data_IF_469335669518
#
_entry.id   IF_469335669518
#
_cell.length_a   1.000
_cell.length_b   1.000
_cell.length_c   1.000
_cell.angle_alpha   90.00
_cell.angle_beta   90.00
_cell.angle_gamma   90.00
#
_symmetry.space_group_name_H-M   'P 1'
#
loop_
_entity.id
_entity.type
_entity.pdbx_description
1 polymer ?
#
# COMPACT_ATOMS: atom_id res chain seq x y z
N UNK A 1 -12.37 22.79 21.21
CA UNK A 1 -11.37 22.74 20.17
C UNK A 1 -10.13 21.97 21.29
N UNK A 2 -9.75 22.89 22.51
CA UNK A 2 -8.29 22.30 23.28
C UNK A 2 -8.27 20.99 23.99
N UNK A 3 -9.88 20.50 24.23
CA UNK A 3 -9.63 19.28 24.94
C UNK A 3 -9.89 18.14 23.77
N UNK A 4 -10.59 18.18 22.76
CA UNK A 4 -9.81 17.46 21.51
C UNK A 4 -8.77 17.23 21.23
N UNK A 5 -7.87 18.12 20.96
CA UNK A 5 -6.42 18.22 20.88
C UNK A 5 -5.60 17.60 21.34
N UNK A 6 -6.07 18.02 22.77
CA UNK A 6 -5.10 17.29 23.87
C UNK A 6 -5.38 15.49 23.72
N UNK A 7 -6.92 15.25 23.74
CA UNK A 7 -7.06 13.77 23.72
C UNK A 7 -6.58 12.97 22.99
N UNK A 8 -6.29 13.77 21.67
CA UNK A 8 -5.79 13.54 20.19
C UNK A 8 -4.40 13.14 20.46
N UNK A 9 -3.45 14.51 20.93
CA UNK A 9 -2.29 14.54 21.52
C UNK A 9 -1.95 12.96 22.33
N UNK A 10 -2.50 12.48 23.07
CA UNK A 10 -2.31 11.43 24.17
C UNK A 10 -3.15 10.21 23.44
N UNK A 11 -3.52 10.09 22.74
CA UNK A 11 -3.95 8.46 22.03
C UNK A 11 -2.60 8.52 20.81
N UNK A 12 -2.36 9.71 20.18
CA UNK A 12 -1.49 9.63 19.50
C UNK A 12 0.38 8.48 19.94
N UNK A 13 0.30 9.57 21.35
CA UNK A 13 1.55 9.21 22.09
C UNK A 13 1.24 7.89 22.46
N UNK A 14 0.58 7.40 22.54
CA UNK A 14 -0.05 5.90 22.94
C UNK A 14 -0.27 5.15 21.98
N UNK A 15 0.00 5.52 20.47
CA UNK A 15 -0.08 4.68 19.13
C UNK A 15 1.07 4.55 19.10
N UNK A 16 2.17 5.31 18.75
CA UNK A 16 3.04 5.55 19.18
C UNK A 16 3.89 4.14 20.12
N UNK A 17 3.65 4.33 21.34
CA UNK A 17 4.18 3.58 22.39
C UNK A 17 3.70 2.07 21.99
N UNK A 18 2.61 2.07 21.75
CA UNK A 18 1.79 0.93 21.21
C UNK A 18 2.50 0.24 19.39
N UNK A 19 2.47 0.99 18.94
CA UNK A 19 3.57 0.77 17.72
C UNK A 19 5.23 0.00 18.03
N UNK A 20 6.35 1.12 18.39
CA UNK A 20 6.97 0.50 18.85
C UNK A 20 7.28 -0.93 19.55
N UNK A 21 6.35 -0.86 20.50
CA UNK A 21 6.46 -2.30 21.45
C UNK A 21 6.06 -3.24 20.81
N UNK A 22 5.03 -3.24 19.45
CA UNK A 22 4.70 -4.70 18.63
C UNK A 22 5.96 -4.71 17.67
N UNK A 23 6.87 -3.49 17.06
CA UNK A 23 7.85 -3.89 16.41
C UNK A 23 8.76 -4.46 16.96
N UNK A 24 9.24 -4.39 18.09
CA UNK A 24 10.00 -4.90 19.33
C UNK A 24 10.15 -6.34 19.40
N UNK A 25 8.51 -6.62 19.88
CA UNK A 25 7.96 -7.99 19.88
C UNK A 25 8.35 -8.80 18.80
N UNK A 26 8.13 -8.14 17.39
CA UNK A 26 8.15 -8.64 16.14
C UNK A 26 9.88 -9.11 15.82
N UNK A 27 10.53 -8.09 16.04
CA UNK A 27 12.42 -8.35 15.81
C UNK A 27 12.42 -9.68 16.88
N UNK A 28 12.19 -9.73 18.06
CA UNK A 28 12.56 -10.54 18.69
C UNK A 28 11.80 -12.13 18.37
N UNK A 29 10.92 -12.37 17.71
CA UNK A 29 10.60 -12.92 17.30
C UNK A 29 10.87 -13.67 15.72
N UNK A 30 11.31 -12.70 14.58
CA UNK A 30 11.98 -12.71 13.49
C UNK A 30 13.25 -13.51 13.43
N UNK A 31 14.27 -13.12 14.28
CA UNK A 31 15.70 -13.65 14.63
C UNK A 31 15.25 -15.13 15.47
N UNK A 32 15.58 -16.04 14.40
CA UNK A 32 16.04 -17.43 15.26
C UNK A 32 17.63 -17.97 15.48
N UNK A 33 17.62 -17.81 16.64
CA UNK A 33 18.68 -18.00 17.00
C UNK A 33 18.62 -19.30 18.35
N UNK A 34 19.56 -20.80 18.03
CA UNK A 34 19.56 -22.31 18.47
C UNK A 34 20.53 -22.64 18.40
N UNK A 35 21.52 -22.64 19.92
CA UNK A 35 22.80 -22.56 20.20
C UNK A 35 22.66 -24.58 20.38
N UNK A 36 23.54 -24.76 18.96
CA UNK A 36 24.02 -26.61 19.94
C UNK A 36 25.15 -26.29 20.52
N UNK A 37 25.88 -25.67 20.85
CA UNK A 37 26.64 -25.46 21.88
C UNK A 37 27.11 -24.38 22.87
N UNK A 38 26.93 -24.27 24.15
CA UNK A 38 26.86 -25.62 25.47
C UNK A 38 25.58 -26.15 24.85
N UNK A 39 25.74 -27.72 25.09
CA UNK A 39 24.82 -28.65 25.20
C UNK A 39 23.96 -28.35 26.07
N UNK A 40 23.84 -28.02 27.08
CA UNK A 40 23.00 -27.49 27.69
C UNK A 40 21.58 -26.18 27.50
N UNK A 41 22.27 -25.47 26.40
CA UNK A 41 21.96 -24.28 26.15
C UNK A 41 20.67 -24.53 25.04
N UNK A 42 21.14 -25.98 24.15
CA UNK A 42 20.16 -26.61 23.26
C UNK A 42 18.75 -26.94 23.09
N UNK A 43 17.91 -26.67 22.96
CA UNK A 43 16.93 -27.07 22.70
C UNK A 43 16.46 -27.90 21.94
N UNK A 44 17.33 -28.41 21.00
CA UNK A 44 17.66 -29.33 20.19
C UNK A 44 18.25 -30.64 20.99
N UNK A 45 18.13 -32.17 21.78
CA UNK A 45 19.02 -33.12 21.98
C UNK A 45 19.47 -33.24 20.93
N UNK A 46 21.09 -33.59 21.19
CA UNK A 46 22.05 -34.35 20.17
C UNK A 46 23.02 -34.79 20.70
N UNK A 47 23.76 -35.91 20.73
CA UNK A 47 25.18 -36.82 21.15
C UNK A 47 25.99 -36.49 20.21
N UNK A 48 27.40 -36.46 20.33
CA UNK A 48 28.74 -36.72 19.78
C UNK A 48 28.61 -38.31 19.36
N UNK A 49 29.45 -38.47 17.86
CA UNK A 49 30.30 -39.46 18.01
C UNK A 49 31.07 -39.42 16.73
N UNK A 50 32.28 -40.22 16.78
CA UNK A 50 33.14 -40.19 15.65
C UNK A 50 32.98 -41.03 14.66
N UNK A 51 33.14 -40.43 13.17
CA UNK A 51 33.21 -41.30 12.44
C UNK A 51 34.95 -41.33 11.48
N UNK A 52 35.09 -42.30 11.44
CA UNK A 52 36.69 -42.96 10.61
C UNK A 52 36.38 -43.83 9.72
N UNK A 53 37.69 -44.05 9.17
CA UNK A 53 37.61 -44.93 7.66
C UNK A 53 38.23 -46.55 8.47
N UNK A 54 37.94 -46.79 9.75
CA UNK A 54 37.98 -48.23 10.61
C UNK A 54 37.13 -49.60 9.82
N UNK A 55 36.02 -48.70 9.62
CA UNK A 55 34.91 -49.49 8.41
C UNK A 55 35.59 -50.12 7.47
N UNK A 56 36.55 -49.00 6.82
CA UNK A 56 37.05 -49.37 5.28
C UNK A 56 38.25 -49.77 5.27
N UNK A 57 38.96 -50.28 6.62
CA UNK A 57 40.09 -51.21 6.85
C UNK A 57 41.62 -50.24 7.27
N UNK A 58 41.22 -48.53 7.21
CA UNK A 58 41.39 -47.88 7.62
C UNK A 58 42.09 -47.86 9.05
N UNK A 59 43.41 -46.71 9.83
CA UNK A 59 43.19 -46.85 10.75
C UNK A 59 43.60 -45.06 11.70
N UNK A 60 42.84 -44.23 11.08
CA UNK A 60 42.73 -43.15 10.76
C UNK A 60 41.70 -42.80 12.60
N UNK A 61 42.33 -41.83 13.30
CA UNK A 61 41.39 -41.80 14.68
C UNK A 61 40.94 -40.29 14.67
N UNK A 62 39.77 -40.30 15.95
CA UNK A 62 39.06 -39.13 16.33
C UNK A 62 39.25 -39.92 17.10
N UNK A 63 39.21 -38.52 18.39
CA UNK A 63 39.08 -38.92 20.25
C UNK A 63 37.90 -37.52 20.48
N UNK A 64 37.19 -37.53 20.87
CA UNK A 64 36.58 -36.38 21.70
C UNK A 64 37.00 -36.37 23.16
N UNK A 65 37.30 -35.36 23.43
CA UNK A 65 37.99 -34.94 24.77
C UNK A 65 37.17 -34.20 25.48
N UNK A 66 36.06 -33.10 24.79
CA UNK A 66 34.90 -32.50 25.47
C UNK A 66 33.68 -32.11 24.57
N UNK A 67 32.83 -32.76 24.41
CA UNK A 67 31.43 -31.75 24.25
C UNK A 67 30.37 -31.45 24.83
N UNK A 68 30.36 -31.11 25.62
CA UNK A 68 29.18 -29.86 26.43
C UNK A 68 29.18 -28.54 26.76
N UNK A 69 30.69 -28.02 26.77
CA UNK A 69 30.89 -26.84 26.96
C UNK A 69 31.43 -26.87 25.81
N UNK A 70 32.54 -26.63 25.21
CA UNK A 70 33.10 -26.54 23.54
C UNK A 70 32.84 -28.43 23.15
N UNK A 71 33.77 -28.15 21.92
CA UNK A 71 33.92 -29.37 21.12
C UNK A 71 34.97 -29.52 21.12
N UNK A 72 36.01 -30.25 22.00
CA UNK A 72 37.55 -30.92 22.07
C UNK A 72 37.73 -32.19 21.42
N UNK A 73 38.44 -31.92 20.00
CA UNK A 73 38.70 -33.54 19.37
C UNK A 73 39.91 -33.32 18.49
N UNK A 74 40.64 -34.43 18.78
CA UNK A 74 41.88 -34.92 17.89
C UNK A 74 41.28 -35.40 16.95
N UNK A 75 41.85 -35.14 15.29
CA UNK A 75 41.48 -35.59 14.44
C UNK A 75 43.14 -35.83 13.72
N UNK A 76 43.29 -37.92 13.56
CA UNK A 76 44.91 -37.94 13.09
C UNK A 76 44.26 -38.49 11.43
N UNK A 77 44.44 -38.46 10.59
CA UNK A 77 44.45 -39.19 9.21
C UNK A 77 45.79 -40.06 8.91
N UNK A 78 45.85 -41.50 8.72
CA UNK A 78 46.57 -42.31 8.20
C UNK A 78 46.93 -42.12 6.50
N UNK A 79 48.04 -42.70 6.27
CA UNK A 79 48.41 -43.19 5.14
C UNK A 79 48.23 -44.48 4.58
N UNK A 80 46.88 -44.95 4.68
CA UNK A 80 46.73 -46.51 4.76
C UNK A 80 45.92 -46.64 3.99
N UNK A 81 45.01 -46.14 3.69
CA UNK A 81 43.70 -45.64 2.57
C UNK A 81 44.40 -44.91 1.23
N UNK A 82 43.92 -44.78 0.55
CA UNK A 82 44.28 -43.75 -0.49
C UNK A 82 43.42 -42.43 -0.49
N UNK A 83 42.54 -42.25 0.25
CA UNK A 83 41.05 -41.39 0.77
C UNK A 83 40.69 -41.51 2.25
N UNK A 84 41.51 -41.70 2.96
CA UNK A 84 41.64 -41.48 4.49
C UNK A 84 40.39 -40.34 5.10
N UNK A 85 39.55 -40.49 6.25
CA UNK A 85 39.10 -39.66 6.96
C UNK A 85 38.96 -39.88 8.16
N UNK A 86 38.73 -38.92 8.51
CA UNK A 86 38.53 -38.71 10.26
C UNK A 86 37.14 -37.66 10.37
N UNK A 87 36.27 -37.60 11.11
CA UNK A 87 35.73 -36.78 11.55
C UNK A 87 35.03 -37.26 13.32
N UNK A 88 34.10 -35.90 13.80
CA UNK A 88 33.38 -35.44 14.65
C UNK A 88 32.32 -35.63 14.17
N UNK A 89 30.84 -36.22 14.88
CA UNK A 89 29.28 -35.71 14.24
C UNK A 89 28.66 -35.21 15.47
N UNK A 90 27.73 -34.59 15.67
CA UNK A 90 26.68 -34.22 16.14
C UNK A 90 25.18 -34.87 16.05
N UNK A 91 24.78 -36.05 16.56
CA UNK A 91 24.17 -36.29 15.67
C UNK A 91 22.53 -36.19 16.54
N UNK A 92 21.66 -35.67 16.02
CA UNK A 92 20.03 -35.76 16.60
C UNK A 92 19.82 -36.64 17.09
N UNK A 93 19.25 -36.39 18.63
CA UNK A 93 18.52 -37.50 19.18
C UNK A 93 17.25 -37.23 19.77
N UNK A 94 16.43 -38.17 20.30
CA UNK A 94 15.17 -37.61 21.56
C UNK A 94 16.28 -37.60 23.05
N UNK A 95 15.18 -37.51 24.05
CA UNK A 95 15.65 -37.49 25.48
C UNK A 95 15.82 -39.10 26.08
N UNK A 96 16.11 -40.04 25.14
CA UNK A 96 16.01 -41.15 25.22
C UNK A 96 17.60 -41.56 24.32
N UNK A 97 18.19 -40.84 24.16
CA UNK A 97 19.35 -40.49 22.60
C UNK A 97 19.11 -41.46 21.81
N UNK A 98 18.16 -41.83 21.60
CA UNK A 98 17.48 -42.44 19.89
C UNK A 98 17.66 -41.69 18.97
N UNK A 99 18.40 -41.91 18.01
CA UNK A 99 18.68 -41.55 16.34
C UNK A 99 17.29 -40.78 15.69
N UNK A 100 17.43 -39.64 15.70
CA UNK A 100 15.52 -38.64 15.28
C UNK A 100 16.37 -37.77 13.86
N UNK A 101 15.81 -37.57 12.93
CA UNK A 101 15.78 -36.39 12.25
C UNK A 101 15.17 -34.81 12.96
N UNK A 102 16.02 -33.98 13.15
CA UNK A 102 15.17 -32.49 13.13
C UNK A 102 14.83 -31.72 11.25
N UNK A 103 13.90 -31.26 11.36
CA UNK A 103 13.57 -30.20 10.75
C UNK A 103 14.32 -28.72 10.71
N UNK A 104 15.35 -28.39 10.05
CA UNK A 104 16.82 -27.38 10.30
C UNK A 104 15.98 -26.11 9.05
N UNK A 105 14.77 -26.41 8.31
CA UNK A 105 14.41 -24.97 7.48
C UNK A 105 14.53 -24.16 8.13
N UNK A 106 13.93 -23.77 8.90
CA UNK A 106 13.81 -22.48 9.75
C UNK A 106 15.30 -21.81 9.79
N UNK A 107 16.63 -22.58 9.51
CA UNK A 107 18.41 -21.69 9.92
C UNK A 107 18.95 -21.73 8.71
N UNK A 108 19.43 -20.70 8.36
CA UNK A 108 19.42 -20.78 7.12
C UNK A 108 21.15 -20.94 7.13
N UNK A 109 21.66 -20.43 8.62
CA UNK A 109 23.11 -20.41 8.53
C UNK A 109 23.50 -21.30 9.66
N UNK A 110 24.91 -21.52 9.98
CA UNK A 110 25.43 -22.34 11.36
C UNK A 110 26.77 -21.35 11.48
N UNK A 111 26.75 -20.79 12.59
CA UNK A 111 27.67 -19.82 12.56
C UNK A 111 28.27 -20.81 13.91
N UNK A 112 30.28 -20.67 14.04
CA UNK A 112 31.20 -20.99 15.07
C UNK A 112 32.20 -20.29 15.36
N UNK A 113 32.74 -20.34 16.43
CA UNK A 113 34.27 -19.92 16.17
C UNK A 113 34.67 -21.49 16.32
N UNK A 114 35.73 -21.33 15.45
CA UNK A 114 36.94 -22.47 15.43
C UNK A 114 38.44 -22.33 15.76
N UNK A 115 39.17 -23.37 16.42
CA UNK A 115 41.02 -23.36 16.35
C UNK A 115 41.09 -24.62 16.14
N UNK A 116 42.20 -24.85 15.50
CA UNK A 116 42.97 -25.66 15.62
C UNK A 116 44.39 -25.55 15.63
N UNK A 117 45.31 -27.10 16.15
CA UNK A 117 46.62 -27.10 16.50
C UNK A 117 47.45 -26.89 15.65
N UNK A 118 47.00 -27.14 13.93
CA UNK A 118 47.38 -27.24 12.93
C UNK A 118 46.35 -26.60 11.78
N UNK A 119 47.23 -25.54 10.90
CA UNK A 119 46.68 -24.63 9.71
C UNK A 119 46.40 -25.86 8.86
N UNK A 120 44.60 -25.84 8.72
CA UNK A 120 44.18 -27.00 8.16
C UNK A 120 42.63 -26.35 7.21
N UNK A 121 42.30 -27.49 6.19
CA UNK A 121 40.85 -27.11 5.60
C UNK A 121 40.03 -28.14 6.04
N UNK A 122 39.25 -27.94 6.77
CA UNK A 122 38.32 -28.99 7.30
C UNK A 122 37.07 -28.90 6.43
N UNK A 123 35.71 -29.83 6.50
CA UNK A 123 34.53 -30.09 6.01
C UNK A 123 33.59 -29.81 6.83
N UNK A 124 32.46 -28.97 6.77
CA UNK A 124 31.21 -28.95 7.50
C UNK A 124 30.30 -30.17 6.58
N UNK A 125 29.67 -31.28 6.67
CA UNK A 125 28.38 -31.69 6.13
C UNK A 125 27.47 -32.22 6.92
N UNK A 126 26.53 -31.77 6.24
CA UNK A 126 25.02 -31.77 7.06
C UNK A 126 24.26 -33.23 6.27
N UNK A 127 24.17 -34.16 7.11
CA UNK A 127 23.65 -35.31 6.66
C UNK A 127 21.85 -34.99 6.74
N UNK A 128 21.27 -34.99 5.00
CA UNK A 128 19.62 -34.96 5.02
C UNK A 128 19.18 -36.18 4.57
N UNK A 129 18.05 -36.44 4.80
CA UNK A 129 17.24 -37.43 4.11
C UNK A 129 16.48 -37.18 2.59
N UNK A 130 17.31 -38.27 1.69
CA UNK A 130 16.58 -38.33 0.32
C UNK A 130 15.23 -39.05 0.56
N UNK A 131 14.07 -38.70 -0.08
CA UNK A 131 12.91 -39.60 0.10
C UNK A 131 12.91 -41.08 -0.70
N UNK A 132 13.52 -40.86 -1.78
CA UNK A 132 14.26 -41.89 -3.04
C UNK A 132 15.13 -43.11 -2.30
N UNK A 133 16.19 -41.89 -1.76
CA UNK A 133 17.55 -42.87 -1.48
C UNK A 133 18.02 -43.49 -0.55
N UNK A 134 17.46 -42.53 0.34
CA UNK A 134 18.43 -42.55 1.84
C UNK A 134 17.53 -43.65 2.95
N UNK A 135 18.60 -44.90 2.73
CA UNK A 135 18.02 -46.02 4.08
C UNK A 135 18.63 -45.44 5.16
N UNK A 136 17.58 -45.39 6.49
CA UNK A 136 17.39 -44.83 7.63
C UNK A 136 19.21 -45.22 8.54
N UNK A 137 19.29 -46.66 8.39
CA UNK A 137 20.24 -47.12 8.56
C UNK A 137 21.83 -47.26 8.70
N UNK A 138 21.55 -46.48 7.03
CA UNK A 138 22.59 -45.89 6.24
C UNK A 138 23.49 -44.73 6.10
N UNK A 139 24.25 -44.50 6.31
CA UNK A 139 24.68 -42.81 6.50
C UNK A 139 25.18 -42.53 5.28
N UNK A 140 25.94 -43.75 4.05
CA UNK A 140 26.49 -43.64 2.92
C UNK A 140 25.42 -43.08 2.00
N UNK A 141 23.97 -43.96 2.12
CA UNK A 141 22.57 -43.09 1.23
C UNK A 141 22.24 -41.94 2.02
N UNK A 142 22.70 -41.18 2.65
CA UNK A 142 22.01 -39.72 2.79
C UNK A 142 22.66 -38.65 1.89
N UNK A 143 21.86 -37.88 1.42
CA UNK A 143 22.80 -37.33 0.96
C UNK A 143 23.41 -35.78 1.72
N UNK A 144 24.47 -35.62 1.55
CA UNK A 144 25.53 -34.98 2.70
C UNK A 144 26.28 -34.00 2.33
N UNK A 145 25.57 -32.60 1.94
CA UNK A 145 26.41 -31.72 1.82
C UNK A 145 26.97 -31.22 2.51
N UNK A 146 27.81 -30.43 1.50
CA UNK A 146 29.37 -30.27 2.52
C UNK A 146 30.02 -28.54 1.93
N UNK A 147 30.20 -27.73 2.90
CA UNK A 147 31.08 -26.92 2.85
C UNK A 147 32.82 -26.93 3.67
N UNK A 148 33.40 -26.66 2.63
CA UNK A 148 34.88 -26.33 2.91
C UNK A 148 35.24 -24.65 4.20
N UNK A 149 35.57 -25.11 5.30
CA UNK A 149 36.23 -23.98 5.84
C UNK A 149 37.88 -24.03 6.85
N UNK A 150 38.37 -22.82 6.45
CA UNK A 150 39.81 -23.25 7.12
C UNK A 150 39.62 -22.74 8.64
N UNK A 151 40.66 -23.54 9.40
CA UNK A 151 40.95 -23.51 10.50
C UNK A 151 42.81 -23.27 10.72
N UNK A 152 43.04 -22.29 11.50
CA UNK A 152 44.26 -22.16 12.09
C UNK A 152 44.46 -21.86 13.40
N UNK A 153 45.38 -21.27 14.22
CA UNK A 153 46.07 -21.32 14.96
C UNK A 153 45.11 -20.49 16.54
N UNK A 154 44.83 -19.26 15.75
CA UNK A 154 43.76 -18.09 15.90
C UNK A 154 42.68 -18.91 16.09
N UNK A 155 41.63 -18.27 17.14
CA UNK A 155 39.90 -18.29 17.03
C UNK A 155 39.57 -17.18 16.12
N UNK A 156 38.33 -18.16 15.23
CA UNK A 156 37.89 -17.13 13.68
C UNK A 156 36.33 -17.83 14.15
N UNK A 157 35.60 -16.93 13.98
CA UNK A 157 34.46 -17.18 13.86
C UNK A 157 33.91 -17.69 11.92
N UNK A 158 33.07 -18.22 12.37
CA UNK A 158 32.69 -19.11 10.86
C UNK A 158 31.04 -18.87 10.55
N UNK A 159 31.08 -18.70 9.44
CA UNK A 159 29.36 -19.20 9.06
C UNK A 159 29.30 -19.85 7.82
N UNK A 160 28.55 -20.38 8.11
CA UNK A 160 28.24 -21.63 6.98
C UNK A 160 26.86 -21.51 6.33
N UNK A 161 26.41 -21.38 5.33
CA UNK A 161 24.96 -21.19 4.22
C UNK A 161 24.77 -22.62 4.33
N UNK A 162 23.57 -23.03 5.36
CA UNK A 162 22.96 -24.21 5.43
C UNK A 162 22.52 -24.66 3.96
N UNK A 163 21.76 -23.48 3.44
CA UNK A 163 20.83 -23.64 1.96
C UNK A 163 21.65 -23.23 0.51
N UNK A 164 23.12 -23.11 0.79
CA UNK A 164 23.95 -22.65 -0.54
C UNK A 164 25.47 -24.23 -0.10
N UNK A 165 25.69 -25.20 -0.11
CA UNK A 165 25.93 -26.61 0.53
C UNK A 165 26.19 -27.23 -1.04
N UNK A 166 27.42 -27.89 -1.26
CA UNK A 166 27.75 -28.91 -2.76
C UNK A 166 27.11 -30.22 -2.13
N UNK A 167 26.76 -30.88 -3.00
CA UNK A 167 26.61 -32.46 -2.94
C UNK A 167 27.82 -32.74 -3.66
N UNK A 168 28.52 -33.86 -2.96
CA UNK A 168 29.73 -34.43 -3.24
C UNK A 168 29.21 -35.49 -4.54
N UNK A 169 30.54 -35.10 -5.36
CA UNK A 169 30.08 -35.69 -6.82
C UNK A 169 30.36 -36.87 -7.00
N UNK A 170 31.42 -37.60 -6.03
CA UNK A 170 30.98 -38.99 -6.23
C UNK A 170 29.82 -40.23 -5.51
N UNK A 171 29.05 -38.93 -4.57
CA UNK A 171 27.89 -39.53 -4.09
C UNK A 171 26.36 -39.81 -4.88
N UNK A 172 26.66 -38.42 -5.83
CA UNK A 172 26.29 -37.82 -7.19
C UNK A 172 26.22 -39.84 -8.33
N UNK A 173 27.14 -39.85 -8.33
CA UNK A 173 27.97 -41.02 -9.64
C UNK A 173 27.33 -42.13 -8.73
N UNK A 174 27.72 -42.36 -7.49
CA UNK A 174 27.03 -43.40 -7.01
C UNK A 174 25.59 -44.23 -7.00
N UNK A 175 24.62 -42.95 -6.82
CA UNK A 175 23.24 -43.14 -6.95
C UNK A 175 23.16 -42.97 -8.52
N UNK A 176 24.03 -42.86 -9.34
CA UNK A 176 23.78 -42.60 -11.15
C UNK A 176 23.00 -41.30 -11.01
N UNK A 177 22.53 -40.26 -10.31
CA UNK A 177 22.00 -38.86 -10.52
C UNK A 177 22.99 -38.04 -11.53
N UNK A 178 22.48 -37.01 -11.83
CA UNK A 178 23.14 -35.69 -12.29
C UNK A 178 23.76 -35.21 -11.68
N UNK A 179 25.22 -34.59 -12.23
CA UNK A 179 26.47 -33.95 -11.78
C UNK A 179 25.81 -32.76 -11.19
N UNK A 180 24.95 -32.12 -12.10
CA UNK A 180 24.47 -30.80 -11.93
C UNK A 180 23.33 -30.70 -10.75
N UNK A 181 22.70 -32.25 -10.10
CA UNK A 181 21.56 -31.98 -8.86
C UNK A 181 22.64 -31.45 -7.70
N UNK A 182 22.23 -29.95 -7.43
CA UNK A 182 22.33 -29.79 -6.10
C UNK A 182 21.33 -29.48 -5.05
N UNK A 183 20.22 -30.38 -5.47
CA UNK A 183 18.90 -30.21 -4.55
C UNK A 183 18.93 -31.39 -3.29
N UNK A 184 18.86 -30.71 -2.21
CA UNK A 184 18.39 -31.06 -1.23
C UNK A 184 17.63 -30.45 -0.10
N UNK A 185 17.49 -31.18 0.79
CA UNK A 185 16.47 -30.68 2.00
C UNK A 185 16.76 -30.50 3.10
N UNK A 186 16.56 -29.33 4.02
CA UNK A 186 17.06 -29.74 5.21
C UNK A 186 16.10 -30.10 6.18
N UNK A 187 14.84 -30.51 5.39
CA UNK A 187 13.46 -30.80 6.65
C UNK A 187 13.80 -31.76 7.13
N UNK A 188 14.81 -33.02 6.73
CA UNK A 188 15.06 -34.36 7.59
C UNK A 188 16.55 -34.34 7.81
N UNK A 189 16.91 -33.57 8.77
CA UNK A 189 18.57 -33.39 9.20
C UNK A 189 18.58 -34.38 10.33
N UNK A 190 19.87 -35.70 10.20
CA UNK A 190 20.39 -36.61 10.80
C UNK A 190 21.38 -36.24 11.57
N UNK A 191 22.44 -35.89 10.96
CA UNK A 191 23.29 -35.22 12.11
C UNK A 191 24.11 -34.18 10.93
N UNK A 192 24.23 -33.07 11.81
CA UNK A 192 25.96 -32.34 11.21
C UNK A 192 27.24 -32.77 11.69
N UNK A 193 28.50 -33.13 10.71
CA UNK A 193 29.71 -33.52 10.64
C UNK A 193 30.49 -32.59 10.95
N UNK A 194 31.53 -32.71 11.25
CA UNK A 194 33.34 -31.73 11.21
C UNK A 194 33.79 -33.07 11.00
N UNK A 195 34.72 -32.57 9.76
CA UNK A 195 35.61 -34.05 9.35
C UNK A 195 36.72 -33.17 8.52
N UNK A 196 37.55 -33.79 8.51
CA UNK A 196 39.09 -33.33 7.77
C UNK A 196 38.69 -33.61 6.17
N UNK A 197 39.37 -33.17 5.41
CA UNK A 197 40.10 -32.65 4.14
C UNK A 197 40.79 -33.74 3.14
N UNK A 198 40.72 -34.01 1.89
CA UNK A 198 42.17 -34.36 0.87
C UNK A 198 43.50 -32.98 1.22
N UNK A 199 42.85 -31.58 1.77
CA UNK A 199 44.23 -31.07 2.26
C UNK A 199 44.62 -30.96 3.38
N UNK A 200 44.02 -31.93 4.26
CA UNK A 200 44.28 -32.32 6.02
C UNK A 200 45.50 -32.60 5.74
N UNK A 201 46.61 -32.71 6.59
CA UNK A 201 48.15 -33.28 7.05
C UNK A 201 47.87 -34.95 7.12
N UNK A 202 48.34 -35.55 6.43
CA UNK A 202 48.43 -37.47 7.04
C UNK A 202 49.49 -37.32 7.94
N UNK A 203 49.06 -38.39 8.68
CA UNK A 203 50.27 -38.90 10.14
C UNK A 203 50.50 -37.20 11.05
N UNK A 204 50.13 -36.26 11.14
CA UNK A 204 49.64 -35.42 12.10
C UNK A 204 48.41 -35.46 12.45
N UNK A 205 48.44 -35.28 14.15
CA UNK A 205 46.93 -34.92 14.61
C UNK A 205 46.50 -33.56 14.48
N UNK A 206 45.17 -32.96 14.29
CA UNK A 206 44.84 -32.04 14.13
C UNK A 206 43.72 -31.84 15.80
N UNK A 207 43.95 -30.98 16.91
CA UNK A 207 43.56 -30.91 17.70
C UNK A 207 42.03 -29.66 17.38
N UNK A 208 41.00 -29.86 17.30
CA UNK A 208 40.33 -29.00 17.04
C UNK A 208 38.96 -28.56 18.19
N UNK A 209 39.22 -27.06 18.26
CA UNK A 209 37.99 -27.07 19.02
C UNK A 209 37.02 -25.81 18.80
N UNK A 210 36.28 -26.22 19.01
CA UNK A 210 35.04 -25.25 18.32
C UNK A 210 34.20 -24.40 19.58
N UNK A 211 33.40 -23.39 19.46
CA UNK A 211 32.25 -22.91 20.80
C UNK A 211 31.37 -22.04 19.66
N UNK A 212 30.84 -21.67 20.82
CA UNK A 212 29.49 -21.06 20.31
C UNK A 212 28.65 -21.48 18.90
N UNK A 213 28.52 -22.51 18.74
CA UNK A 213 27.84 -23.68 17.57
C UNK A 213 26.53 -23.19 17.48
N UNK A 214 25.69 -22.61 16.59
CA UNK A 214 24.10 -21.85 16.63
C UNK A 214 24.17 -22.03 15.28
N UNK A 215 22.71 -22.28 15.10
CA UNK A 215 21.94 -22.27 14.10
C UNK A 215 21.06 -20.88 13.84
N UNK A 216 21.31 -20.40 13.27
CA UNK A 216 20.99 -18.96 13.07
C UNK A 216 19.62 -18.71 11.71
N UNK A 217 18.50 -18.07 11.81
CA UNK A 217 17.50 -18.60 10.93
C UNK A 217 16.66 -16.82 10.96
N UNK A 218 15.65 -16.99 10.48
CA UNK A 218 15.12 -15.42 10.23
C UNK A 218 13.47 -15.57 9.54
N UNK A 219 12.83 -15.54 10.18
CA UNK A 219 11.25 -15.58 10.25
C UNK A 219 10.61 -14.41 9.55
N UNK A 220 10.59 -13.89 8.11
CA UNK A 220 10.05 -12.66 8.12
C UNK A 220 8.37 -12.44 7.68
N UNK A 221 7.75 -13.08 8.38
CA UNK A 221 6.16 -13.56 8.78
C UNK A 221 5.73 -12.78 9.71
N UNK A 222 6.59 -12.62 10.69
CA UNK A 222 6.11 -11.86 11.48
C UNK A 222 6.10 -10.50 11.60
N UNK A 223 6.97 -10.48 10.81
CA UNK A 223 7.15 -8.29 10.67
C UNK A 223 6.75 -8.09 9.78
N UNK A 224 6.14 -9.21 8.73
CA UNK A 224 4.84 -8.47 7.74
C UNK A 224 3.29 -8.75 8.44
N UNK A 225 3.22 -9.82 9.21
CA UNK A 225 1.90 -9.62 9.97
C UNK A 225 1.89 -8.54 11.32
N UNK A 226 3.06 -7.95 11.44
CA UNK A 226 2.80 -6.83 12.76
C UNK A 226 2.77 -5.39 11.52
N UNK A 227 3.43 -5.52 10.33
CA UNK A 227 3.54 -4.29 9.42
C UNK A 227 2.14 -3.84 9.10
N UNK A 228 1.22 -5.12 8.34
CA UNK A 228 -0.04 -5.18 7.95
C UNK A 228 -0.80 -4.88 9.28
N UNK A 229 -0.73 -5.03 10.80
CA UNK A 229 -1.59 -4.46 11.49
C UNK A 229 -1.49 -3.63 11.97
N UNK A 230 -0.35 -3.11 12.15
CA UNK A 230 0.28 -1.20 11.86
C UNK A 230 -0.44 -0.23 11.10
N UNK A 231 -0.50 -0.74 10.10
CA UNK A 231 -0.92 -0.21 8.88
C UNK A 231 -2.71 -0.17 9.16
N UNK A 232 -3.18 -0.95 9.45
CA UNK A 232 -4.37 -1.13 10.14
C UNK A 232 -4.94 -0.02 11.31
N UNK A 233 -3.94 -0.26 12.20
CA UNK A 233 -4.11 0.36 13.55
C UNK A 233 -4.32 2.22 13.30
N UNK A 234 -3.10 2.23 12.67
CA UNK A 234 -2.92 3.49 12.12
C UNK A 234 -3.95 4.12 11.25
N UNK A 235 -4.81 3.29 9.92
CA UNK A 235 -5.65 4.01 9.32
C UNK A 235 -6.56 4.31 10.11
N UNK A 236 -7.38 2.76 10.68
CA UNK A 236 -8.41 3.33 12.17
C UNK A 236 -8.36 4.81 13.34
N UNK A 237 -7.08 4.78 12.96
CA UNK A 237 -6.57 6.38 14.03
C UNK A 237 -6.86 7.71 13.53
N UNK A 238 -6.35 7.14 12.02
CA UNK A 238 -6.64 8.19 11.25
C UNK A 238 -8.79 8.60 10.81
N UNK A 239 -9.02 7.69 10.75
CA UNK A 239 -10.23 7.35 10.45
C UNK A 239 -10.87 8.22 11.83
N UNK A 240 -10.72 7.64 12.90
CA UNK A 240 -11.27 8.64 14.20
C UNK A 240 -10.88 9.67 14.51
N UNK A 241 -9.65 9.89 14.03
CA UNK A 241 -9.47 11.53 14.26
C UNK A 241 -10.15 12.52 13.31
N UNK A 242 -9.97 11.84 11.95
CA UNK A 242 -10.87 12.65 10.67
C UNK A 242 -12.07 13.06 11.32
N UNK A 243 -13.26 11.83 11.82
CA UNK A 243 -14.14 12.34 12.43
C UNK A 243 -14.57 13.15 13.43
N UNK A 244 -13.65 12.84 14.09
CA UNK A 244 -14.02 13.35 15.63
C UNK A 244 -13.09 15.08 15.41
N UNK A 245 -12.92 15.53 14.27
CA UNK A 245 -11.98 16.77 13.64
C UNK A 245 -13.19 17.27 13.03
N UNK A 246 -13.89 16.49 12.33
CA UNK A 246 -15.01 16.83 11.71
C UNK A 246 -16.10 17.57 12.52
N UNK A 247 -16.15 16.65 13.84
CA UNK A 247 -17.39 16.78 14.87
C UNK A 247 -17.05 18.58 15.50
N UNK A 248 -15.57 18.64 15.67
CA UNK A 248 -15.10 19.53 16.30
C UNK A 248 -15.55 20.30 15.49
N UNK A 249 -15.27 20.71 14.51
CA UNK A 249 -15.35 21.58 13.85
C UNK A 249 -16.85 22.25 13.40
N UNK A 250 -17.72 21.24 13.22
CA UNK A 250 -19.03 21.54 13.20
C UNK A 250 -19.72 22.75 14.29
N UNK A 251 -19.32 21.60 15.59
CA UNK A 251 -19.49 22.31 16.52
C UNK A 251 -18.67 23.58 16.86
N UNK A 252 -17.58 24.02 16.39
CA UNK A 252 -17.15 25.48 16.19
C UNK A 252 -18.07 26.29 15.37
N UNK A 253 -18.50 25.70 13.94
CA UNK A 253 -19.37 26.36 13.20
C UNK A 253 -20.52 26.64 13.82
N UNK A 254 -20.83 25.68 14.59
CA UNK A 254 -22.59 26.10 15.55
C UNK A 254 -22.26 26.99 16.36
N UNK A 255 -21.74 27.18 16.84
CA UNK A 255 -21.23 27.97 17.84
C UNK A 255 -21.08 29.36 17.61
N UNK A 256 -20.14 29.64 16.01
CA UNK A 256 -20.01 31.01 15.47
C UNK A 256 -20.93 31.10 14.80
N UNK A 257 -21.88 30.34 14.36
CA UNK A 257 -23.27 30.60 13.81
C UNK A 257 -24.68 30.85 14.72
N UNK A 258 -24.15 30.77 16.11
CA UNK A 258 -24.92 31.14 17.53
C UNK A 258 -24.60 32.43 17.63
N UNK A 259 -23.57 32.58 17.71
CA UNK A 259 -22.83 33.67 18.39
C UNK A 259 -23.22 35.08 17.47
N UNK A 260 -23.54 34.82 16.11
CA UNK A 260 -23.20 35.56 14.83
C UNK A 260 -24.65 35.76 14.66
N UNK A 261 -25.44 35.58 15.07
CA UNK A 261 -26.92 35.19 14.74
C UNK A 261 -27.28 36.75 14.39
N UNK A 262 -27.51 37.57 13.13
CA UNK A 262 -27.51 39.00 12.69
C UNK A 262 -29.54 38.52 14.05
N UNK A 263 -29.52 39.71 14.76
CA UNK A 263 -30.82 40.09 14.91
C UNK A 263 -31.59 40.37 13.73
N UNK A 264 -32.10 39.18 12.77
CA UNK A 264 -33.03 38.98 12.05
C UNK A 264 -34.46 39.39 13.21
N UNK A 265 -35.02 40.46 13.24
CA UNK A 265 -35.77 40.82 14.13
C UNK A 265 -36.78 40.27 12.97
N UNK A 266 -37.71 39.37 13.33
CA UNK A 266 -39.08 38.94 12.36
C UNK A 266 -39.46 40.21 11.59
N UNK A 267 -39.35 40.73 10.43
CA UNK A 267 -39.57 41.75 9.81
C UNK A 267 -41.45 40.98 9.59
N UNK A 268 -42.46 41.40 10.14
CA UNK A 268 -43.10 40.82 10.04
C UNK A 268 -43.88 40.78 8.20
N UNK A 269 -44.09 39.60 7.95
CA UNK A 269 -44.62 39.98 6.56
C UNK A 269 -45.93 40.60 6.29
N UNK A 270 -45.61 41.53 6.30
CA UNK A 270 -46.64 43.09 5.74
C UNK A 270 -47.23 42.24 4.31
N UNK A 271 -47.92 41.89 4.43
CA UNK A 271 -49.28 41.50 3.60
C UNK A 271 -50.43 42.98 3.05
N UNK A 272 -48.96 43.79 2.43
CA UNK A 272 -49.69 45.06 1.49
C UNK A 272 -50.64 44.41 0.63
N UNK A 273 -51.86 44.88 0.80
CA UNK A 273 -52.75 44.86 -0.20
C UNK A 273 -51.73 44.99 -1.70
N UNK A 274 -51.94 44.08 -2.75
CA UNK A 274 -51.71 44.92 -4.05
C UNK A 274 -52.37 46.09 -4.52
N UNK A 275 -51.40 47.04 -4.38
CA UNK A 275 -52.24 48.55 -4.26
C UNK A 275 -51.63 48.95 -5.78
N UNK A 276 -53.13 48.67 -6.99
CA UNK A 276 -52.35 49.34 -8.14
C UNK A 276 -51.94 50.86 -8.24
N UNK A 277 -50.43 50.31 -7.92
CA UNK A 277 -49.50 51.68 -8.44
C UNK A 277 -50.03 51.74 -9.76
N UNK A 278 -49.84 52.95 -9.99
CA UNK A 278 -49.43 54.24 -11.10
C UNK A 278 -48.30 53.17 -11.88
N UNK A 279 -47.40 52.71 -11.42
CA UNK A 279 -46.58 52.05 -11.64
C UNK A 279 -46.81 50.37 -12.52
N UNK A 280 -47.25 49.70 -11.66
CA UNK A 280 -48.19 48.74 -11.98
C UNK A 280 -48.88 48.86 -13.43
N UNK A 281 -49.77 49.73 -13.34
CA UNK A 281 -50.97 50.01 -14.82
C UNK A 281 -49.94 49.94 -16.00
N UNK A 282 -48.66 50.83 -15.70
CA UNK A 282 -47.90 51.20 -16.99
C UNK A 282 -47.27 50.04 -17.36
N UNK A 283 -46.74 49.28 -16.45
CA UNK A 283 -45.94 47.94 -16.66
C UNK A 283 -47.27 46.97 -17.16
N UNK A 284 -48.38 47.02 -17.00
CA UNK A 284 -49.51 45.71 -17.18
C UNK A 284 -49.77 46.96 -19.19
N UNK A 285 -49.96 47.78 -18.86
CA UNK A 285 -50.61 48.02 -20.28
C UNK A 285 -49.11 47.84 -21.36
N UNK A 286 -48.39 48.22 -20.80
CA UNK A 286 -46.82 47.48 -21.73
C UNK A 286 -46.37 46.62 -22.28
N UNK A 287 -47.14 45.37 -21.38
CA UNK A 287 -46.86 44.09 -21.15
C UNK A 287 -48.44 43.48 -22.27
N UNK A 288 -49.62 44.57 -22.48
CA UNK A 288 -50.01 44.11 -23.12
C UNK A 288 -50.16 44.61 -24.57
N UNK A 289 -49.45 45.79 -24.78
CA UNK A 289 -49.62 46.39 -26.02
C UNK A 289 -48.27 46.28 -26.49
N UNK A 290 -46.95 45.64 -26.40
CA UNK A 290 -45.66 45.91 -26.71
C UNK A 290 -45.66 45.44 -28.09
N UNK A 291 -46.26 44.33 -28.52
CA UNK A 291 -46.16 44.07 -29.86
C UNK A 291 -46.94 45.06 -31.33
N UNK A 292 -47.35 45.70 -30.65
CA UNK A 292 -47.77 46.85 -31.75
C UNK A 292 -46.55 47.65 -32.13
N UNK A 293 -46.59 47.74 -33.59
CA UNK A 293 -45.23 48.68 -33.99
C UNK A 293 -45.24 50.01 -33.99
N UNK A 294 -46.74 50.80 -33.51
CA UNK A 294 -46.54 52.15 -33.46
C UNK A 294 -46.22 52.00 -32.05
N UNK A 295 -46.14 51.46 -30.92
CA UNK A 295 -46.48 52.07 -29.69
C UNK A 295 -45.27 52.79 -29.14
N UNK A 296 -45.82 53.98 -28.79
CA UNK A 296 -44.23 54.91 -28.39
C UNK A 296 -44.66 56.10 -27.38
N UNK A 297 -44.24 56.34 -27.03
CA UNK A 297 -44.43 57.11 -25.54
C UNK A 297 -45.50 57.97 -25.57
N UNK A 298 -46.20 58.77 -26.48
CA UNK A 298 -46.84 59.72 -27.00
C UNK A 298 -48.39 58.99 -26.57
N UNK A 299 -48.24 57.75 -27.15
CA UNK A 299 -49.69 57.01 -27.34
C UNK A 299 -49.78 56.29 -25.75
N UNK A 300 -48.90 55.76 -25.39
CA UNK A 300 -48.62 55.03 -23.92
C UNK A 300 -49.57 56.56 -22.62
N UNK A 301 -48.95 57.75 -22.92
CA UNK A 301 -48.95 58.72 -22.52
C UNK A 301 -50.77 58.99 -22.92
N UNK A 302 -50.94 59.68 -24.28
CA UNK A 302 -52.19 59.37 -24.14
C UNK A 302 -54.04 58.54 -23.62
N UNK A 303 -53.06 57.02 -23.77
CA UNK A 303 -53.70 55.92 -23.07
C UNK A 303 -53.67 55.88 -21.49
N UNK A 304 -52.73 56.53 -21.01
CA UNK A 304 -53.00 56.31 -19.56
C UNK A 304 -53.32 57.28 -18.63
N UNK A 305 -53.27 58.97 -19.12
CA UNK A 305 -53.54 60.12 -18.92
C UNK A 305 -52.47 60.64 -17.76
N UNK A 306 -50.93 60.00 -17.65
CA UNK A 306 -49.67 60.17 -17.40
C UNK A 306 -48.86 60.56 -18.33
N UNK A 307 -48.16 62.04 -17.91
CA UNK A 307 -47.44 62.81 -18.58
C UNK A 307 -46.01 61.87 -18.68
N UNK A 308 -45.13 62.35 -19.94
CA UNK A 308 -43.89 61.75 -20.22
C UNK A 308 -42.94 61.55 -19.36
N UNK A 309 -42.80 62.85 -18.27
CA UNK A 309 -41.64 62.84 -17.68
C UNK A 309 -42.01 61.89 -15.94
N UNK A 310 -43.33 61.66 -15.76
CA UNK A 310 -43.79 61.04 -14.34
C UNK A 310 -43.77 59.03 -14.93
N UNK A 311 -43.91 59.41 -16.17
CA UNK A 311 -43.77 57.85 -16.69
C UNK A 311 -42.50 57.50 -16.69
N UNK A 312 -41.42 58.21 -17.30
CA UNK A 312 -40.08 57.85 -17.06
C UNK A 312 -39.45 57.90 -15.37
N UNK A 313 -39.82 58.64 -14.51
CA UNK A 313 -40.02 58.89 -13.57
C UNK A 313 -40.35 57.62 -12.23
N UNK A 314 -41.76 56.97 -12.58
CA UNK A 314 -41.91 55.60 -12.29
C UNK A 314 -41.27 54.98 -12.63
N UNK A 315 -41.13 54.30 -13.89
CA UNK A 315 -40.47 53.27 -14.72
C UNK A 315 -38.80 53.12 -14.07
N UNK A 316 -38.00 54.32 -13.80
CA UNK A 316 -36.78 54.28 -12.98
C UNK A 316 -36.82 54.42 -11.83
N UNK A 317 -37.61 54.39 -11.06
CA UNK A 317 -37.96 53.93 -9.76
C UNK A 317 -37.76 53.13 -9.56
N UNK A 318 -39.31 51.89 -10.35
CA UNK A 318 -39.53 50.72 -10.33
C UNK A 318 -38.61 49.55 -10.39
N UNK A 319 -38.01 49.58 -11.92
CA UNK A 319 -37.27 48.82 -12.54
C UNK A 319 -35.87 49.89 -12.77
N UNK A 320 -35.61 51.05 -12.63
CA UNK A 320 -34.03 51.40 -13.21
C UNK A 320 -33.81 51.19 -14.40
N UNK A 321 -34.91 51.44 -15.15
CA UNK A 321 -35.19 51.67 -16.93
C UNK A 321 -36.18 53.37 -17.44
N UNK A 322 -36.03 53.18 -18.73
CA UNK A 322 -36.62 54.47 -19.64
C UNK A 322 -37.90 53.58 -19.99
N UNK A 323 -38.83 54.12 -20.48
CA UNK A 323 -39.62 54.03 -21.11
C UNK A 323 -39.48 53.08 -22.30
N UNK A 324 -38.41 53.15 -23.33
CA UNK A 324 -37.96 52.86 -24.61
C UNK A 324 -37.29 51.95 -24.20
N UNK A 325 -36.44 51.96 -23.25
CA UNK A 325 -35.55 50.95 -22.71
C UNK A 325 -36.09 49.74 -22.23
N UNK A 326 -37.01 50.04 -21.41
CA UNK A 326 -38.35 48.87 -20.67
C UNK A 326 -39.48 48.30 -21.92
N UNK A 327 -39.57 49.15 -22.90
CA UNK A 327 -40.42 48.52 -23.95
C UNK A 327 -39.10 47.84 -24.71
N UNK A 328 -38.15 48.00 -25.44
CA UNK A 328 -37.22 47.34 -25.99
C UNK A 328 -36.74 45.81 -25.58
N UNK A 329 -36.88 46.36 -24.00
CA UNK A 329 -36.91 44.43 -23.35
C UNK A 329 -37.73 43.38 -23.08
N UNK A 330 -38.99 44.34 -23.22
CA UNK A 330 -40.10 43.20 -23.24
C UNK A 330 -40.10 43.05 -24.54
N UNK A 331 -39.87 43.47 -25.75
CA UNK A 331 -39.59 42.99 -27.18
C UNK A 331 -38.87 41.91 -27.38
N UNK A 332 -37.48 42.26 -27.04
CA UNK A 332 -36.30 41.16 -26.82
C UNK A 332 -36.83 40.15 -26.10
N UNK A 333 -37.21 39.97 -24.88
CA UNK A 333 -37.54 38.97 -24.11
C UNK A 333 -38.54 38.04 -24.99
N UNK A 334 -39.45 38.53 -25.60
CA UNK A 334 -40.14 38.03 -26.04
C UNK A 334 -39.87 37.36 -27.69
N UNK A 335 -39.19 38.09 -28.58
CA UNK A 335 -38.25 37.65 -29.28
C UNK A 335 -37.55 36.20 -29.22
N UNK A 336 -36.92 36.64 -27.68
CA UNK A 336 -36.05 35.08 -27.54
C UNK A 336 -36.95 34.29 -27.52
N UNK A 337 -38.17 34.22 -26.71
CA UNK A 337 -38.97 32.92 -26.30
C UNK A 337 -39.03 32.51 -27.38
N UNK A 338 -39.53 33.25 -28.49
CA UNK A 338 -40.33 32.84 -29.54
C UNK A 338 -39.03 32.08 -30.68
N UNK A 339 -37.68 32.63 -30.34
CA UNK A 339 -36.89 31.96 -30.74
C UNK A 339 -36.71 30.59 -30.76
N UNK A 340 -36.78 30.26 -29.30
CA UNK A 340 -36.60 28.76 -28.82
C UNK A 340 -37.77 28.08 -28.68
N UNK A 341 -38.87 28.24 -29.39
CA UNK A 341 -40.01 27.72 -29.70
C UNK A 341 -40.32 27.04 -30.61
N UNK A 342 -39.78 27.69 -31.40
CA UNK A 342 -40.27 27.83 -33.52
C UNK A 342 -39.26 27.33 -33.98
N UNK A 343 -39.54 26.22 -34.23
CA UNK A 343 -38.06 25.54 -35.45
C UNK A 343 -38.12 26.09 -36.67
N UNK A 344 -39.53 26.54 -37.32
CA UNK A 344 -39.64 26.95 -38.77
C UNK A 344 -40.16 28.46 -39.26
N UNK A 345 -40.17 29.31 -37.99
CA UNK A 345 -40.07 30.61 -37.99
C UNK A 345 -38.74 31.65 -38.38
N UNK A 346 -38.78 32.46 -39.56
CA UNK A 346 -37.81 33.40 -39.91
C UNK A 346 -37.74 34.31 -39.24
N UNK A 347 -36.78 35.05 -39.00
CA UNK A 347 -36.24 35.80 -37.93
C UNK A 347 -36.80 37.18 -38.30
N UNK A 348 -37.14 37.57 -39.49
CA UNK A 348 -37.83 39.00 -40.25
C UNK A 348 -39.02 38.51 -39.59
N UNK A 349 -39.69 37.89 -39.08
CA UNK A 349 -41.29 37.62 -39.02
C UNK A 349 -41.15 37.89 -37.65
N UNK A 350 -40.37 37.09 -36.52
CA UNK A 350 -40.56 37.25 -35.21
C UNK A 350 -40.30 38.58 -34.39
N UNK A 351 -39.20 39.55 -35.46
CA UNK A 351 -39.48 40.58 -35.51
C UNK A 351 -40.35 41.76 -35.67
N UNK A 352 -41.08 41.62 -36.39
CA UNK A 352 -42.47 41.77 -37.12
C UNK A 352 -43.42 41.75 -35.57
N UNK A 353 -43.45 40.43 -35.64
CA UNK A 353 -44.43 40.03 -34.83
C UNK A 353 -44.33 40.48 -33.12
N UNK A 354 -43.46 40.90 -33.13
CA UNK A 354 -42.75 41.52 -31.75
C UNK A 354 -42.98 43.03 -31.43
N UNK A 355 -43.30 43.38 -32.48
CA UNK A 355 -43.59 45.06 -32.22
C UNK A 355 -41.91 45.95 -33.69
N UNK A 356 -41.23 45.15 -33.99
CA UNK A 356 -39.97 46.22 -34.88
C UNK A 356 -40.37 45.88 -36.01
N UNK A 357 -40.35 47.84 -36.44
CA UNK A 357 -40.36 47.81 -38.19
C UNK A 357 -39.12 47.54 -38.76
N UNK A 358 -38.36 47.70 -38.31
CA UNK A 358 -36.62 47.40 -38.70
C UNK A 358 -35.84 46.32 -38.18
N UNK A 359 -35.59 45.63 -39.31
CA UNK A 359 -35.11 43.97 -39.00
C UNK A 359 -33.46 44.24 -38.55
N UNK A 360 -32.84 45.18 -39.12
CA UNK A 360 -31.68 45.89 -38.71
C UNK A 360 -31.41 45.97 -37.18
N UNK A 361 -32.47 47.29 -37.14
CA UNK A 361 -32.47 47.76 -35.20
C UNK A 361 -32.63 46.58 -34.25
N UNK A 362 -33.71 46.05 -34.41
CA UNK A 362 -33.71 44.32 -34.22
C UNK A 362 -32.53 43.48 -33.91
N UNK A 363 -31.62 42.93 -35.08
CA UNK A 363 -30.76 42.44 -34.85
C UNK A 363 -29.64 43.12 -33.88
N UNK A 364 -29.79 44.58 -33.94
CA UNK A 364 -28.32 45.09 -33.14
C UNK A 364 -28.98 45.02 -32.03
N UNK A 365 -30.28 45.20 -31.48
CA UNK A 365 -30.64 45.53 -30.38
C UNK A 365 -30.40 44.54 -29.67
N UNK A 366 -30.78 43.46 -30.10
CA UNK A 366 -30.75 41.64 -29.71
C UNK A 366 -29.21 40.82 -29.33
N UNK A 367 -28.36 41.35 -30.10
CA UNK A 367 -27.37 41.12 -30.15
C UNK A 367 -26.69 42.00 -29.25
N UNK A 368 -26.69 43.52 -28.65
CA UNK A 368 -26.56 44.41 -27.32
C UNK A 368 -26.82 43.52 -26.04
N UNK A 369 -28.09 43.11 -26.48
CA UNK A 369 -28.98 42.33 -25.15
C UNK A 369 -28.40 41.04 -24.58
N UNK A 370 -28.58 40.30 -25.89
CA UNK A 370 -28.09 39.05 -25.89
C UNK A 370 -26.33 38.42 -25.75
N UNK A 371 -25.69 39.18 -26.27
CA UNK A 371 -24.03 39.44 -26.93
C UNK A 371 -24.31 38.15 -27.96
N UNK A 372 -25.68 37.73 -28.91
CA UNK A 372 -24.76 37.38 -29.87
C UNK A 372 -26.38 37.33 -30.46
N UNK A 373 -25.82 37.07 -32.28
CA UNK A 373 -27.14 37.06 -32.98
C UNK A 373 -28.63 36.38 -32.76
N UNK A 374 -29.76 37.21 -33.01
CA UNK A 374 -31.23 36.37 -33.44
C UNK A 374 -30.60 34.69 -34.08
N UNK A 375 -30.37 34.72 -34.91
CA UNK A 375 -29.90 33.25 -35.57
C UNK A 375 -28.70 32.38 -35.11
N UNK A 376 -27.60 32.67 -34.53
CA UNK A 376 -26.92 32.29 -33.38
C UNK A 376 -27.46 31.85 -32.33
N UNK A 377 -28.18 32.43 -31.18
CA UNK A 377 -29.26 32.45 -30.74
C UNK A 377 -30.48 31.15 -30.49
N UNK A 378 -30.86 31.55 -32.32
CA UNK A 378 -31.93 30.15 -32.22
C UNK A 378 -31.17 28.88 -32.51
N UNK A 379 -29.74 28.50 -32.91
CA UNK A 379 -29.50 27.66 -33.22
C UNK A 379 -28.58 27.31 -31.92
N UNK A 380 -28.34 28.08 -31.00
CA UNK A 380 -27.12 27.12 -30.09
C UNK A 380 -28.15 27.29 -28.49
N UNK A 381 -29.43 27.91 -28.23
CA UNK A 381 -30.21 27.67 -27.19
C UNK A 381 -30.89 26.20 -27.55
N UNK A 382 -30.81 25.72 -28.48
CA UNK A 382 -32.28 24.60 -28.59
C UNK A 382 -31.09 23.38 -28.01
N UNK A 383 -31.23 22.92 -26.93
CA UNK A 383 -31.04 21.51 -26.87
C UNK A 383 -31.43 20.29 -27.82
N UNK A 384 -30.33 19.91 -28.94
CA UNK A 384 -30.99 18.52 -29.40
C UNK A 384 -31.63 17.74 -28.85
N UNK A 385 -33.15 17.78 -29.16
CA UNK A 385 -34.07 16.86 -28.11
C UNK A 385 -35.49 16.57 -29.20
N UNK A 386 -35.41 16.30 -30.06
CA UNK A 386 -36.78 14.77 -30.83
C UNK A 386 -36.54 15.59 -32.41
N UNK A 387 -35.95 14.17 -32.66
CA UNK A 387 -36.41 13.58 -34.13
C UNK A 387 -35.62 12.39 -35.00
N UNK A 388 -35.91 10.98 -33.80
CA UNK A 388 -35.68 9.77 -33.87
C UNK A 388 -36.62 9.79 -35.18
N UNK A 389 -36.78 9.66 -36.62
CA UNK A 389 -37.98 9.42 -37.73
C UNK A 389 -37.00 7.91 -37.72
N UNK A 390 -38.59 7.40 -37.54
CA UNK A 390 -38.38 5.81 -38.45
C UNK A 390 -38.08 5.74 -40.09
N UNK A 391 -37.15 4.95 -40.14
CA UNK A 391 -37.16 4.04 -41.72
C UNK A 391 -36.40 2.35 -41.59
N UNK A 392 -36.49 1.72 -41.20
CA UNK A 392 -36.89 0.75 -42.21
C UNK A 392 -37.97 -0.43 -41.38
#
# INVERSE_FOLDING_TARGET
MISFYKQALYSLLMLLGASVALVLLALDHTFLSNPLMPRHSSTMAWFSETDTDQYDGGNSVAIIHDDSYLLDAELRLSDVLTRPYTAVSLVFSDQEQQRIHRDLRAYQYLSFNVKCSTDSVLALLVYTVDPTITKLNNYLTYRAPHRYFNCSKQWQRMSVNLTDMALPAWWLQMFELNLADDGYSLSQVAKIQLGTTAQSPINETIRVQINALTLNGEDWDYLYVTAALLVLLWLLYAGWLFHGHGKALVQSLQHKILSERPLVAYQQLSLAPHRNTPSDTIIRYLAEHFAHPELNMDMAVSALGINRTKMNELLKAELGLTFTSYLNKLRLAEASRLLTESDNCNIADIAYTVGYKNISYFNKLFKEEYGCTPKYFKQHVYPQSRTNTLHK
#
